data_IF_484585775768
#
_entry.id   IF_484585775768
#
_cell.length_a   1.000
_cell.length_b   1.000
_cell.length_c   1.000
_cell.angle_alpha   90.00
_cell.angle_beta   90.00
_cell.angle_gamma   90.00
#
_symmetry.space_group_name_H-M   'P 1'
#
loop_
_entity.id
_entity.type
_entity.pdbx_description
1 polymer ?
#
# COMPACT_ATOMS: atom_id res chain seq x y z
N UNK A 1 6.53 17.88 2.69
CA UNK A 1 7.25 17.01 3.35
C UNK A 1 6.41 16.33 4.28
N UNK A 2 5.31 15.29 3.82
CA UNK A 2 4.71 14.53 4.86
C UNK A 2 5.89 14.10 5.87
N UNK A 3 6.33 13.65 6.71
CA UNK A 3 7.51 13.23 7.55
C UNK A 3 7.14 11.59 7.13
N UNK A 4 8.12 11.17 6.26
CA UNK A 4 8.19 9.53 6.08
C UNK A 4 8.60 9.12 6.97
N UNK A 5 7.08 8.73 8.16
CA UNK A 5 7.95 7.80 9.59
C UNK A 5 9.12 7.39 9.38
N UNK A 6 10.41 7.54 9.87
CA UNK A 6 11.50 6.78 9.62
C UNK A 6 11.09 5.35 10.81
N UNK A 7 10.36 5.84 11.68
CA UNK A 7 9.59 4.29 12.42
C UNK A 7 9.13 3.47 11.35
N UNK A 8 8.53 3.77 10.17
CA UNK A 8 8.49 2.47 9.60
C UNK A 8 9.80 1.54 8.92
N UNK A 9 11.22 2.39 8.95
CA UNK A 9 12.08 1.37 8.62
C UNK A 9 12.47 0.62 9.62
N UNK A 10 12.16 1.25 10.48
CA UNK A 10 12.46 0.18 12.14
C UNK A 10 11.13 -0.98 12.46
N UNK A 11 10.51 -0.70 11.27
CA UNK A 11 9.44 -2.07 11.55
C UNK A 11 10.16 -3.89 11.76
N UNK A 12 9.71 -4.44 12.23
CA UNK A 12 10.72 -5.84 12.90
C UNK A 12 10.25 -6.35 10.94
N UNK A 13 8.69 -6.84 10.55
CA UNK A 13 8.97 -7.25 9.27
C UNK A 13 10.07 -6.67 8.13
N UNK A 14 10.32 -5.24 7.85
CA UNK A 14 11.65 -4.75 7.16
C UNK A 14 12.84 -5.70 7.71
N UNK A 15 13.32 -4.97 8.83
CA UNK A 15 14.31 -5.89 9.77
C UNK A 15 14.75 -7.36 9.49
N UNK A 16 13.68 -8.32 9.73
CA UNK A 16 13.32 -9.80 9.08
C UNK A 16 13.76 -10.07 7.94
N UNK A 17 13.02 -9.13 7.22
CA UNK A 17 13.06 -9.21 5.53
C UNK A 17 14.74 -9.18 5.30
N UNK A 18 15.12 -8.30 5.24
CA UNK A 18 16.67 -7.35 4.88
C UNK A 18 17.73 -8.81 6.20
N UNK A 19 17.45 -9.03 7.07
CA UNK A 19 18.28 -10.15 7.48
C UNK A 19 18.13 -11.93 6.77
N UNK A 20 17.17 -12.22 6.65
CA UNK A 20 16.62 -13.36 5.97
C UNK A 20 17.55 -13.56 4.19
N UNK A 21 17.38 -12.02 3.43
CA UNK A 21 17.67 -12.09 2.21
C UNK A 21 19.27 -12.01 2.23
N UNK A 22 20.03 -11.58 3.30
CA UNK A 22 21.25 -11.09 3.54
C UNK A 22 21.92 -12.05 3.75
N UNK A 23 21.19 -13.30 4.69
CA UNK A 23 22.20 -14.42 4.62
C UNK A 23 21.81 -15.40 3.60
N UNK A 24 20.88 -15.08 3.04
CA UNK A 24 20.49 -16.22 1.98
C UNK A 24 21.74 -15.81 0.19
N UNK A 25 21.70 -14.53 0.31
CA UNK A 25 22.69 -14.22 -0.90
C UNK A 25 24.17 -14.52 -0.68
N UNK A 26 24.76 -14.92 -0.10
CA UNK A 26 25.83 -15.56 0.25
C UNK A 26 25.88 -16.21 0.17
N UNK A 27 25.15 -17.18 0.99
CA UNK A 27 25.02 -18.43 1.33
C UNK A 27 24.65 -19.53 -0.05
N UNK A 28 23.95 -18.32 -1.05
CA UNK A 28 23.73 -19.00 -2.59
C UNK A 28 24.96 -18.91 -3.27
N UNK A 29 26.12 -18.02 -3.19
CA UNK A 29 27.01 -18.50 -3.99
C UNK A 29 27.85 -19.29 -3.35
N UNK A 30 27.61 -19.70 -2.42
CA UNK A 30 28.75 -20.95 -2.54
C UNK A 30 28.15 -22.06 -2.73
N UNK A 31 27.34 -22.36 -3.60
CA UNK A 31 26.65 -23.39 -4.00
C UNK A 31 27.38 -23.39 -5.69
N UNK A 32 28.01 -22.10 -6.16
CA UNK A 32 28.80 -22.49 -7.12
C UNK A 32 27.89 -22.38 -8.34
N UNK A 33 28.23 -22.82 -9.46
CA UNK A 33 26.86 -22.52 -10.67
C UNK A 33 25.63 -21.99 -10.82
N UNK A 34 24.95 -23.09 -9.52
CA UNK A 34 23.76 -23.33 -9.15
C UNK A 34 23.47 -22.02 -8.10
N UNK A 35 24.65 -21.61 -7.49
CA UNK A 35 24.24 -20.58 -7.12
C UNK A 35 24.37 -19.35 -7.20
N UNK A 36 24.75 -18.91 -8.23
CA UNK A 36 24.39 -17.85 -9.18
C UNK A 36 23.17 -17.94 -9.46
N UNK A 37 22.80 -18.78 -10.47
CA UNK A 37 20.94 -19.06 -10.29
C UNK A 37 20.19 -18.54 -9.22
N UNK A 38 20.16 -19.52 -8.13
CA UNK A 38 20.01 -18.72 -6.82
C UNK A 38 20.07 -17.34 -6.51
N UNK A 39 21.36 -17.15 -6.71
CA UNK A 39 21.47 -15.83 -5.98
C UNK A 39 20.33 -14.85 -7.11
N UNK A 40 20.45 -14.89 -7.96
CA UNK A 40 19.61 -14.14 -9.10
C UNK A 40 17.91 -14.03 -8.66
N UNK A 41 17.88 -15.59 -8.49
CA UNK A 41 16.59 -15.65 -7.90
C UNK A 41 15.93 -15.30 -6.67
N UNK A 42 16.69 -14.85 -5.40
CA UNK A 42 17.00 -14.52 -4.57
C UNK A 42 17.02 -12.77 -4.83
N UNK A 43 17.84 -12.29 -5.89
CA UNK A 43 17.79 -10.95 -5.75
C UNK A 43 16.44 -9.93 -6.53
N UNK A 44 15.56 -11.28 -7.83
CA UNK A 44 14.38 -10.42 -8.10
C UNK A 44 13.69 -10.70 -7.39
N UNK A 45 13.37 -11.65 -6.51
CA UNK A 45 12.19 -11.72 -5.58
C UNK A 45 12.33 -10.62 -4.35
N UNK A 46 13.39 -9.88 -3.72
CA UNK A 46 13.73 -9.04 -3.11
C UNK A 46 13.42 -7.69 -3.90
N UNK A 47 13.44 -7.14 -5.51
CA UNK A 47 13.73 -6.31 -5.86
C UNK A 47 11.95 -6.39 -6.18
N UNK A 48 11.25 -7.37 -6.32
CA UNK A 48 9.63 -7.35 -6.31
C UNK A 48 9.19 -7.44 -5.19
N UNK A 49 9.30 -7.55 -4.35
CA UNK A 49 9.04 -7.54 -2.90
C UNK A 49 9.39 -5.57 -3.00
N UNK A 50 10.20 -5.14 -3.01
CA UNK A 50 10.54 -3.74 -3.03
C UNK A 50 9.25 -3.16 -4.00
N UNK A 51 9.03 -3.43 -4.78
CA UNK A 51 7.76 -3.02 -5.80
C UNK A 51 6.31 -2.82 -5.00
N UNK A 52 6.21 -3.91 -4.44
CA UNK A 52 5.16 -4.24 -3.45
C UNK A 52 5.26 -3.05 -2.56
N UNK A 53 6.27 -3.19 -1.66
CA UNK A 53 6.35 -1.97 -0.75
C UNK A 53 6.00 -0.55 -0.85
N UNK A 54 6.84 -0.38 -2.25
CA UNK A 54 6.55 1.30 -2.94
C UNK A 54 4.69 1.12 -3.34
N UNK A 55 4.22 0.26 -4.06
CA UNK A 55 2.82 0.76 -4.09
C UNK A 55 2.23 0.52 -2.97
N UNK A 56 2.12 0.13 -1.93
CA UNK A 56 1.47 -0.30 -0.79
C UNK A 56 1.46 0.99 -0.23
N UNK A 57 3.05 1.34 0.01
CA UNK A 57 2.70 2.93 0.45
C UNK A 57 2.32 4.16 -0.43
N UNK A 58 2.60 4.19 -1.58
CA UNK A 58 1.88 5.11 -2.40
C UNK A 58 0.47 4.86 -2.72
N UNK A 59 0.00 3.95 -2.42
CA UNK A 59 -1.63 3.85 -1.97
C UNK A 59 -2.30 4.02 -0.54
N UNK A 60 -1.06 4.73 0.09
CA UNK A 60 -1.60 5.05 1.53
C UNK A 60 -1.65 4.74 2.68
N UNK A 61 -0.93 3.34 2.68
CA UNK A 61 -0.86 2.24 3.52
C UNK A 61 -0.01 2.66 4.50
N UNK A 62 -0.26 2.63 5.70
CA UNK A 62 1.22 2.92 6.49
C UNK A 62 1.69 1.55 7.61
N UNK A 63 1.39 0.69 6.63
CA UNK A 63 2.01 -1.15 7.21
C UNK A 63 2.63 -1.54 6.15
N UNK A 64 3.61 -2.29 6.33
CA UNK A 64 4.68 -3.06 5.25
C UNK A 64 3.70 -4.07 4.53
N UNK A 65 3.17 -4.44 3.78
CA UNK A 65 2.96 -5.74 2.68
C UNK A 65 3.48 -6.83 3.81
N UNK A 66 2.83 -7.97 4.02
CA UNK A 66 3.10 -8.80 4.24
C UNK A 66 3.87 -10.08 3.43
N UNK A 67 5.28 -10.38 4.15
CA UNK A 67 5.97 -11.17 2.94
C UNK A 67 5.27 -12.45 2.81
N UNK A 68 4.59 -12.33 1.83
CA UNK A 68 3.92 -13.27 1.22
C UNK A 68 4.04 -14.45 0.00
N UNK A 69 4.18 -15.27 -0.21
CA UNK A 69 4.28 -16.34 -1.65
C UNK A 69 4.22 -15.07 -3.00
N UNK A 70 2.85 -14.51 -3.16
CA UNK A 70 2.30 -13.57 -4.01
C UNK A 70 3.57 -12.28 -4.54
N UNK A 71 3.64 -11.48 -3.24
CA UNK A 71 4.89 -10.44 -3.40
C UNK A 71 5.89 -10.49 -3.10
N UNK A 72 6.29 -12.06 -2.75
CA UNK A 72 7.83 -12.54 -3.22
C UNK A 72 8.20 -13.52 -4.75
N UNK A 73 7.21 -14.18 -5.33
CA UNK A 73 7.15 -14.74 -6.49
C UNK A 73 8.11 -13.86 -7.64
N UNK A 74 9.17 -14.15 -7.75
CA UNK A 74 10.24 -13.96 -8.66
C UNK A 74 9.23 -13.30 -10.43
N UNK A 75 8.53 -14.35 -10.93
CA UNK A 75 8.19 -14.31 -12.04
C UNK A 75 6.81 -13.54 -12.08
N UNK A 76 6.39 -13.33 -10.87
CA UNK A 76 4.91 -13.06 -10.81
C UNK A 76 4.39 -11.53 -11.65
N UNK A 77 5.24 -10.66 -11.75
CA UNK A 77 5.20 -9.95 -12.79
C UNK A 77 6.64 -9.90 -13.39
N UNK A 78 6.33 -10.06 -14.83
CA UNK A 78 6.83 -9.80 -16.29
C UNK A 78 7.56 -8.93 -15.91
N UNK A 79 7.37 -7.56 -16.20
CA UNK A 79 7.56 -6.00 -16.54
C UNK A 79 8.42 -5.98 -15.23
N UNK A 80 8.07 -6.34 -13.76
CA UNK A 80 9.26 -5.88 -13.23
C UNK A 80 10.13 -6.75 -12.96
N UNK A 81 10.40 -8.16 -13.41
CA UNK A 81 11.54 -8.72 -13.99
C UNK A 81 12.54 -7.67 -15.28
N UNK A 82 12.30 -7.77 -15.90
CA UNK A 82 12.63 -7.16 -17.24
C UNK A 82 12.92 -5.35 -16.32
N UNK A 83 12.53 -4.38 -16.05
CA UNK A 83 12.99 -3.37 -14.97
C UNK A 83 14.34 -3.58 -14.69
N UNK A 84 14.45 -4.67 -13.83
CA UNK A 84 15.27 -4.98 -12.67
C UNK A 84 16.58 -5.68 -14.00
N UNK A 85 16.70 -6.77 -14.83
CA UNK A 85 17.44 -6.83 -15.95
C UNK A 85 18.12 -5.57 -16.33
N UNK A 86 17.68 -4.66 -17.33
CA UNK A 86 17.68 -3.65 -17.85
C UNK A 86 18.57 -2.65 -17.08
N UNK A 87 18.23 -2.26 -15.31
CA UNK A 87 19.20 -1.56 -15.00
C UNK A 87 20.09 -2.14 -14.29
N UNK A 88 20.35 -3.18 -13.62
CA UNK A 88 21.37 -3.97 -13.37
C UNK A 88 22.25 -4.37 -14.64
N UNK A 89 21.81 -5.00 -15.71
CA UNK A 89 22.70 -4.97 -16.85
C UNK A 89 23.52 -3.63 -17.08
N UNK A 90 22.41 -2.41 -17.17
CA UNK A 90 23.39 -1.50 -17.31
C UNK A 90 24.30 -0.64 -16.43
N UNK A 91 23.80 -0.94 -15.02
CA UNK A 91 25.01 -0.38 -13.94
C UNK A 91 26.29 -1.29 -14.08
N UNK A 92 26.18 -3.26 -14.50
CA UNK A 92 27.27 -4.06 -14.63
C UNK A 92 27.96 -3.71 -15.49
N UNK A 93 27.35 -3.47 -16.73
CA UNK A 93 27.72 -2.80 -18.36
C UNK A 93 29.28 -1.71 -17.81
N UNK A 94 28.09 -0.69 -17.20
CA UNK A 94 29.37 0.84 -17.16
C UNK A 94 30.07 0.30 -15.83
N UNK A 95 30.14 -0.80 -15.03
CA UNK A 95 31.03 -0.55 -14.26
C UNK A 95 32.55 -1.55 -14.79
N UNK A 96 31.88 -2.66 -15.29
CA UNK A 96 32.42 -3.71 -15.39
C UNK A 96 33.13 -3.24 -16.94
N UNK A 97 32.93 -2.22 -17.48
CA UNK A 97 33.87 -2.08 -19.06
C UNK A 97 34.90 -1.19 -18.69
N UNK A 98 36.19 -1.59 -18.84
CA UNK A 98 37.34 -0.91 -18.97
C UNK A 98 37.79 -0.03 -19.35
N UNK A 99 36.81 0.22 -20.89
CA UNK A 99 37.63 1.12 -21.79
C UNK A 99 36.33 2.70 -21.72
N UNK A 100 35.52 2.34 -20.68
CA UNK A 100 35.12 3.79 -20.44
C UNK A 100 36.02 4.56 -19.34
N UNK A 101 36.29 5.63 -19.76
CA UNK A 101 37.00 6.44 -18.39
C UNK A 101 36.36 6.98 -17.70
N UNK A 102 37.03 7.46 -16.53
CA UNK A 102 36.25 7.57 -15.22
C UNK A 102 35.20 8.72 -15.24
N UNK A 103 35.39 9.65 -15.73
CA UNK A 103 34.54 11.16 -15.68
C UNK A 103 33.63 10.76 -16.34
N UNK A 104 33.38 9.51 -17.69
CA UNK A 104 32.06 9.38 -18.34
C UNK A 104 31.32 8.32 -17.35
N UNK A 105 32.17 7.47 -16.91
CA UNK A 105 31.10 6.35 -16.09
C UNK A 105 30.58 7.14 -14.93
N UNK A 106 30.83 8.05 -14.32
CA UNK A 106 30.83 8.80 -13.72
C UNK A 106 29.60 9.61 -13.76
N UNK A 107 29.39 10.13 -14.86
CA UNK A 107 28.13 11.01 -15.59
C UNK A 107 27.06 10.21 -15.92
N UNK A 108 27.96 8.82 -16.29
CA UNK A 108 26.78 7.71 -16.95
C UNK A 108 25.84 7.19 -15.34
N UNK A 109 26.75 6.41 -14.51
CA UNK A 109 26.09 6.38 -13.08
C UNK A 109 25.37 7.30 -12.74
N UNK A 110 25.46 8.29 -12.66
CA UNK A 110 24.69 9.41 -12.16
C UNK A 110 23.58 10.02 -13.00
N UNK A 111 23.64 9.51 -14.45
CA UNK A 111 22.33 9.73 -15.21
C UNK A 111 21.62 8.57 -14.73
N UNK A 112 21.85 7.49 -14.68
CA UNK A 112 21.26 6.04 -14.27
C UNK A 112 20.23 6.52 -12.99
N UNK A 113 21.22 7.34 -11.70
CA UNK A 113 20.67 7.50 -10.78
C UNK A 113 19.85 8.55 -10.39
N UNK A 114 20.01 9.49 -11.53
CA UNK A 114 18.44 10.39 -11.96
C UNK A 114 17.30 10.00 -12.26
N UNK A 115 17.70 9.39 -13.38
CA UNK A 115 16.41 8.77 -14.12
C UNK A 115 15.18 7.34 -13.46
N UNK A 116 16.54 6.75 -12.18
CA UNK A 116 16.04 5.38 -11.67
C UNK A 116 14.84 5.86 -10.96
N UNK A 117 14.55 6.62 -10.29
CA UNK A 117 13.43 6.79 -8.82
C UNK A 117 12.39 7.08 -9.99
N UNK A 118 12.34 7.88 -10.74
CA UNK A 118 11.10 8.48 -12.31
C UNK A 118 10.77 6.98 -12.93
N UNK A 119 11.75 6.07 -13.30
CA UNK A 119 11.18 4.70 -13.75
C UNK A 119 10.87 3.81 -13.01
N UNK A 120 11.29 4.01 -11.31
CA UNK A 120 10.53 2.78 -10.59
C UNK A 120 9.24 3.63 -10.24
N UNK A 121 9.27 4.36 -10.10
CA UNK A 121 7.72 5.23 -9.91
C UNK A 121 6.44 5.29 -10.91
N UNK A 122 7.13 5.56 -12.50
CA UNK A 122 6.63 5.04 -13.44
C UNK A 122 5.53 3.80 -13.04
N UNK A 123 7.23 2.64 -13.21
CA UNK A 123 6.93 0.85 -13.00
C UNK A 123 5.69 0.44 -11.93
N UNK A 124 6.02 1.28 -10.80
CA UNK A 124 5.33 0.89 -9.68
C UNK A 124 3.57 1.18 -9.93
N UNK A 125 3.40 2.64 -10.88
CA UNK A 125 2.09 3.02 -10.58
C UNK A 125 1.56 2.03 -12.13
N UNK A 126 2.18 2.12 -13.14
CA UNK A 126 2.00 1.81 -14.25
C UNK A 126 1.91 0.16 -14.83
N UNK A 127 2.81 -0.87 -14.17
CA UNK A 127 3.23 -2.04 -14.10
C UNK A 127 3.72 -2.35 -16.18
N UNK A 128 4.24 -0.93 -16.40
CA UNK A 128 4.36 -1.32 -18.26
C UNK A 128 5.58 -0.76 -18.27
N UNK A 129 6.81 -1.57 -18.66
CA UNK A 129 8.18 -2.08 -19.02
C UNK A 129 8.48 -0.32 -19.50
N UNK A 130 7.84 -0.32 -21.10
CA UNK A 130 7.92 0.84 -21.79
C UNK A 130 7.09 2.31 -21.43
N UNK A 131 6.42 2.15 -20.39
CA UNK A 131 6.07 3.11 -20.11
C UNK A 131 6.96 4.01 -19.10
N UNK A 132 7.88 2.89 -18.19
CA UNK A 132 9.05 3.17 -17.53
C UNK A 132 10.10 3.56 -18.13
N UNK A 133 10.04 3.09 -19.19
CA UNK A 133 11.63 3.67 -19.95
C UNK A 133 11.31 4.74 -21.46
N UNK A 134 10.05 5.06 -21.21
CA UNK A 134 9.70 6.10 -21.93
C UNK A 134 9.86 7.51 -21.26
N UNK A 135 11.09 8.63 -22.17
CA UNK A 135 11.62 9.75 -21.39
C UNK A 135 10.34 10.92 -21.34
N UNK A 136 9.41 10.61 -22.03
CA UNK A 136 8.24 11.87 -21.75
C UNK A 136 7.38 11.89 -20.86
N UNK A 137 6.93 9.75 -20.36
CA UNK A 137 6.76 9.15 -19.01
C UNK A 137 7.41 10.05 -17.90
N UNK A 138 8.75 9.60 -17.83
CA UNK A 138 10.15 9.79 -16.63
C UNK A 138 10.05 11.54 -16.78
N UNK A 139 10.01 12.56 -17.82
CA UNK A 139 10.14 13.81 -17.39
C UNK A 139 8.63 14.52 -16.75
N UNK A 140 6.93 13.85 -17.34
CA UNK A 140 5.97 14.22 -16.71
C UNK A 140 6.39 14.00 -14.96
N UNK A 141 6.21 12.74 -14.69
CA UNK A 141 6.91 12.89 -13.09
C UNK A 141 7.72 13.88 -12.60
N UNK A 142 8.86 13.46 -13.10
CA UNK A 142 9.83 14.50 -12.50
C UNK A 142 9.53 16.05 -12.66
N UNK A 143 8.31 16.32 -13.31
CA UNK A 143 7.88 17.61 -14.04
C UNK A 143 6.20 17.58 -12.46
N UNK A 144 5.77 16.76 -12.11
CA UNK A 144 4.83 16.77 -11.49
C UNK A 144 5.23 16.68 -9.57
N UNK A 145 6.62 15.60 -9.40
CA UNK A 145 7.40 16.12 -8.02
C UNK A 145 7.92 17.08 -7.85
N UNK A 146 8.50 17.71 -9.38
CA UNK A 146 9.33 19.12 -8.68
C UNK A 146 10.19 19.02 -8.08
N UNK A 147 10.18 19.98 -7.22
CA UNK A 147 11.49 20.45 -5.85
C UNK A 147 11.47 18.77 -5.06
N UNK A 148 10.73 18.06 -4.68
CA UNK A 148 10.40 17.12 -4.02
C UNK A 148 11.46 15.61 -4.64
N UNK A 149 11.12 15.81 -6.08
CA UNK A 149 12.27 15.27 -6.98
C UNK A 149 13.41 15.33 -7.07
N UNK A 150 13.79 16.54 -7.12
CA UNK A 150 15.61 16.81 -6.63
C UNK A 150 15.64 16.28 -5.26
N UNK A 151 15.17 16.09 -4.15
CA UNK A 151 15.05 15.70 -3.17
C UNK A 151 15.04 13.94 -3.08
N UNK A 152 14.49 13.43 -3.54
CA UNK A 152 14.32 11.86 -3.78
C UNK A 152 15.33 11.33 -4.43
N UNK A 153 16.27 12.24 -5.57
CA UNK A 153 17.11 11.49 -6.20
C UNK A 153 18.69 11.83 -5.47
N UNK A 154 18.50 12.61 -4.85
CA UNK A 154 19.48 13.16 -3.84
C UNK A 154 19.64 12.03 -2.00
N UNK A 155 18.24 11.50 -1.79
CA UNK A 155 18.02 10.39 -0.92
C UNK A 155 18.27 9.03 -1.97
N UNK A 156 18.09 8.95 -3.27
CA UNK A 156 18.67 7.52 -4.14
C UNK A 156 19.91 7.44 -3.86
N UNK A 157 20.39 8.68 -4.44
CA UNK A 157 22.11 8.81 -4.23
C UNK A 157 22.82 8.05 -2.88
N UNK A 158 22.24 8.85 -1.98
CA UNK A 158 22.84 8.86 -0.45
C UNK A 158 22.86 7.34 -0.38
N UNK A 159 21.40 6.65 -0.32
CA UNK A 159 21.26 5.42 -0.31
C UNK A 159 21.76 4.33 -1.00
N UNK A 160 22.11 4.81 -2.34
CA UNK A 160 22.74 3.64 -2.83
C UNK A 160 24.78 4.01 -2.66
N UNK A 161 25.17 4.95 -2.40
CA UNK A 161 26.18 5.31 -2.03
C UNK A 161 26.70 4.49 -0.86
N UNK A 162 25.37 4.31 0.53
CA UNK A 162 25.54 3.99 1.59
C UNK A 162 25.47 2.14 1.27
N UNK A 163 24.62 1.65 0.68
CA UNK A 163 24.53 0.43 0.25
C UNK A 163 26.13 -0.65 -0.41
N UNK A 164 26.56 0.80 -1.20
CA UNK A 164 27.70 0.22 -2.25
C UNK A 164 28.89 -0.07 -1.07
N UNK A 165 28.67 0.76 0.08
CA UNK A 165 30.01 0.63 1.09
C UNK A 165 29.91 -0.69 1.13
N UNK A 166 28.68 -1.50 1.29
CA UNK A 166 29.23 -3.42 1.83
C UNK A 166 29.90 -3.85 1.33
N UNK A 167 30.36 -4.00 0.18
CA UNK A 167 31.14 -4.68 -0.40
C UNK A 167 32.89 -4.49 0.04
N UNK A 168 33.11 -3.46 0.67
CA UNK A 168 34.43 -2.98 1.25
C UNK A 168 34.52 -3.69 2.42
N UNK A 169 33.63 -3.97 3.43
CA UNK A 169 32.90 -4.79 4.39
C UNK A 169 33.44 -5.97 4.12
N UNK A 170 33.49 -6.81 3.26
CA UNK A 170 33.80 -8.36 2.97
C UNK A 170 35.04 -8.70 3.07
N UNK A 171 36.18 -7.72 2.60
CA UNK A 171 37.54 -7.41 2.52
C UNK A 171 37.92 -7.22 4.31
N UNK A 172 36.82 -6.61 5.11
CA UNK A 172 37.47 -6.44 6.45
C UNK A 172 36.97 -7.76 7.38
N UNK A 173 36.58 -8.38 6.88
CA UNK A 173 35.90 -9.89 7.67
C UNK A 173 34.76 -9.90 7.44
N UNK A 174 34.04 -11.57 7.35
CA UNK A 174 33.37 -11.82 6.63
C UNK A 174 31.99 -11.63 7.67
N UNK A 175 32.23 -10.99 9.31
CA UNK A 175 30.62 -10.58 9.88
C UNK A 175 30.24 -9.37 9.75
N UNK A 176 31.64 -8.47 9.18
CA UNK A 176 31.42 -6.91 8.94
C UNK A 176 31.00 -7.04 7.08
N UNK A 177 31.18 -7.78 6.59
CA UNK A 177 30.12 -8.46 5.51
C UNK A 177 28.78 -9.20 5.29
N UNK A 178 28.85 -9.95 6.39
CA UNK A 178 26.72 -9.67 6.82
C UNK A 178 26.53 -8.62 7.19
N UNK A 179 27.37 -8.07 7.82
CA UNK A 179 26.11 -7.10 8.31
C UNK A 179 26.60 -5.83 7.48
N UNK A 180 26.94 -5.56 6.04
CA UNK A 180 27.30 -4.28 5.21
C UNK A 180 25.90 -5.10 4.16
N UNK A 181 25.76 -6.30 3.91
CA UNK A 181 24.74 -7.02 2.95
C UNK A 181 22.96 -6.61 3.76
N UNK A 182 23.18 -6.87 5.29
CA UNK A 182 21.91 -6.21 5.93
C UNK A 182 21.47 -5.35 5.48
N UNK A 183 22.99 -4.39 5.61
CA UNK A 183 22.52 -3.10 5.45
C UNK A 183 22.56 -2.45 4.17
N UNK A 184 22.58 -3.17 2.82
CA UNK A 184 22.11 -2.66 1.77
C UNK A 184 20.87 -3.18 1.31
N UNK A 185 20.90 -4.38 1.59
CA UNK A 185 18.90 -4.92 1.14
C UNK A 185 18.43 -3.77 2.19
N UNK A 186 18.55 -3.50 3.22
CA UNK A 186 17.65 -2.35 3.87
C UNK A 186 17.50 -1.17 3.11
N UNK A 187 19.06 -0.47 2.67
CA UNK A 187 18.90 0.63 2.14
C UNK A 187 18.08 0.78 0.68
N UNK A 188 18.19 -0.56 0.25
CA UNK A 188 16.99 -0.85 -0.84
C UNK A 188 15.93 -0.86 -0.64
N UNK A 189 15.45 -1.45 0.51
CA UNK A 189 13.84 -1.28 0.80
C UNK A 189 13.89 -0.41 1.07
N UNK A 190 14.39 0.70 2.15
CA UNK A 190 14.09 2.20 2.18
C UNK A 190 13.92 3.18 0.90
N UNK A 191 14.62 2.67 0.03
CA UNK A 191 14.72 3.53 -1.53
C UNK A 191 13.31 3.84 -1.86
N UNK A 192 12.71 2.17 -2.04
CA UNK A 192 11.56 1.97 -2.45
C UNK A 192 10.19 2.51 -1.94
N UNK A 193 10.56 2.68 -0.53
CA UNK A 193 9.70 3.36 0.28
C UNK A 193 9.52 4.64 0.20
N UNK A 194 11.16 5.24 -0.12
CA UNK A 194 10.91 6.96 0.04
C UNK A 194 10.33 7.18 -1.70
N UNK A 195 10.22 6.48 -2.33
CA UNK A 195 10.04 7.07 -3.59
C UNK A 195 8.27 6.54 -3.17
N UNK A 196 7.73 5.74 -2.92
CA UNK A 196 6.41 5.69 -2.45
C UNK A 196 6.10 6.36 -1.74
N UNK A 197 6.46 6.94 -0.40
CA UNK A 197 5.86 8.15 0.30
C UNK A 197 6.13 9.20 -0.50
N UNK A 198 6.55 9.72 -1.60
CA UNK A 198 6.75 10.61 -2.25
C UNK A 198 5.53 10.55 -3.31
N UNK A 199 5.58 9.71 -4.01
CA UNK A 199 3.68 9.15 -5.00
C UNK A 199 3.10 9.70 -4.11
N UNK A 200 2.75 8.82 -2.72
CA UNK A 200 1.37 9.39 -1.64
C UNK A 200 1.13 10.62 -1.57
N UNK A 201 2.79 11.42 -1.81
CA UNK A 201 1.87 12.99 -1.27
C UNK A 201 2.04 13.63 -2.53
N UNK A 202 1.75 13.36 -3.82
CA UNK A 202 0.97 13.60 -4.55
C UNK A 202 0.07 13.19 -5.94
N UNK A 203 -0.72 12.05 -5.10
CA UNK A 203 -1.42 10.91 -5.77
C UNK A 203 -2.44 11.75 -6.17
N UNK A 204 -2.88 12.76 -5.90
CA UNK A 204 -4.14 13.10 -6.83
C UNK A 204 -3.51 13.83 -8.14
N UNK A 205 -2.07 14.16 -8.10
CA UNK A 205 -2.03 14.92 -9.47
C UNK A 205 -1.82 13.91 -10.42
N UNK A 206 -1.02 12.07 -10.03
CA UNK A 206 -1.37 11.01 -10.71
C UNK A 206 -2.14 10.67 -10.94
N UNK A 207 -3.53 10.80 -10.75
CA UNK A 207 -5.11 9.95 -11.38
C UNK A 207 -4.91 10.94 -12.33
N UNK A 208 -4.22 12.26 -13.32
CA UNK A 208 -4.75 12.55 -14.26
C UNK A 208 -3.52 11.22 -15.13
N UNK A 209 -2.56 11.03 -14.81
CA UNK A 209 -1.43 10.62 -15.78
C UNK A 209 -1.87 8.79 -15.93
N UNK A 210 -2.40 8.18 -15.25
CA UNK A 210 -2.97 6.74 -15.00
C UNK A 210 -3.93 6.25 -16.39
N UNK A 211 -3.62 7.00 -17.53
CA UNK A 211 -4.05 6.57 -18.84
C UNK A 211 -3.53 4.61 -19.32
N UNK A 212 -2.45 4.20 -18.82
CA UNK A 212 -2.21 2.77 -19.51
C UNK A 212 -2.87 1.95 -18.03
N UNK A 213 -3.82 1.37 -17.80
CA UNK A 213 -4.44 0.64 -17.47
C UNK A 213 -4.10 -0.70 -17.67
N UNK A 214 -3.81 -1.73 -16.80
CA UNK A 214 -3.88 -3.49 -16.79
C UNK A 214 -5.84 -3.46 -16.81
N UNK A 215 -5.90 -4.77 -17.67
CA UNK A 215 -7.10 -4.97 -17.89
C UNK A 215 -8.31 -4.92 -16.61
N UNK A 216 -7.92 -4.99 -15.70
CA UNK A 216 -7.91 -5.43 -14.21
C UNK A 216 -8.12 -4.33 -13.30
N UNK A 217 -7.12 -3.13 -13.36
CA UNK A 217 -7.88 -1.97 -13.12
C UNK A 217 -9.01 -0.91 -13.95
N UNK A 218 -9.29 -1.54 -15.17
CA UNK A 218 -9.91 -0.98 -15.97
C UNK A 218 -11.40 -1.18 -15.50
N UNK A 219 -11.23 -3.19 -15.27
CA UNK A 219 -12.52 -3.33 -14.47
C UNK A 219 -13.43 -2.59 -13.08
N UNK A 220 -12.10 -2.80 -12.58
CA UNK A 220 -12.09 -2.25 -11.18
C UNK A 220 -12.51 -0.74 -10.84
N UNK A 221 -12.34 0.32 -12.14
CA UNK A 221 -12.93 1.38 -12.37
C UNK A 221 -14.34 1.73 -12.68
N UNK A 222 -14.68 0.74 -13.51
CA UNK A 222 -16.39 0.44 -14.12
C UNK A 222 -16.52 0.08 -13.50
N UNK A 223 -16.77 -0.90 -12.37
CA UNK A 223 -17.52 -1.32 -11.20
C UNK A 223 -17.29 -0.13 -10.09
N UNK A 224 -16.39 0.82 -9.76
CA UNK A 224 -16.49 1.75 -8.94
C UNK A 224 -17.26 2.93 -9.78
N UNK A 225 -17.11 2.88 -10.84
CA UNK A 225 -18.31 4.11 -11.53
C UNK A 225 -19.86 3.63 -11.56
N UNK A 226 -19.81 2.65 -11.46
CA UNK A 226 -21.33 2.19 -11.49
C UNK A 226 -21.84 2.02 -10.67
N UNK A 227 -21.08 1.59 -9.38
CA UNK A 227 -21.13 2.21 -7.55
C UNK A 227 -21.46 3.36 -7.40
N UNK A 228 -20.59 4.32 -8.38
CA UNK A 228 -20.83 5.44 -8.13
C UNK A 228 -22.56 6.21 -8.26
N UNK A 229 -22.62 5.38 -9.77
CA UNK A 229 -23.87 6.02 -10.64
C UNK A 229 -25.28 5.48 -9.26
N UNK A 230 -25.08 4.86 -9.09
CA UNK A 230 -26.11 3.64 -7.56
C UNK A 230 -25.94 4.39 -6.51
N UNK A 231 -24.96 4.96 -5.73
CA UNK A 231 -25.02 5.59 -4.60
C UNK A 231 -25.52 7.13 -5.26
N UNK A 232 -25.33 8.04 -6.20
CA UNK A 232 -25.90 9.16 -6.67
C UNK A 232 -27.43 9.05 -7.13
N UNK A 233 -27.92 7.65 -7.50
CA UNK A 233 -29.41 7.62 -7.47
C UNK A 233 -29.98 7.36 -6.00
N UNK A 234 -29.28 6.76 -5.29
CA UNK A 234 -29.81 6.93 -4.10
C UNK A 234 -30.14 7.95 -3.17
N UNK A 235 -29.06 8.51 -3.52
CA UNK A 235 -28.85 10.29 -2.63
C UNK A 235 -29.86 10.89 -3.63
N UNK A 236 -30.13 10.71 -5.09
CA UNK A 236 -31.41 11.95 -5.38
C UNK A 236 -32.55 11.15 -4.51
N UNK A 237 -33.17 10.02 -4.88
CA UNK A 237 -34.22 9.08 -4.15
C UNK A 237 -34.24 10.06 -2.43
N UNK A 238 -33.08 10.02 -1.51
CA UNK A 238 -33.45 10.70 -0.70
C UNK A 238 -33.45 12.45 -0.48
N UNK A 239 -32.61 13.02 -1.27
CA UNK A 239 -33.14 14.46 -1.61
C UNK A 239 -35.00 14.47 -2.24
N UNK A 240 -35.76 13.40 -2.33
CA UNK A 240 -36.80 13.46 -3.15
C UNK A 240 -37.60 12.96 -2.40
N UNK A 241 -36.95 12.56 -0.75
CA UNK A 241 -38.34 12.09 0.00
C UNK A 241 -38.59 10.90 0.17
N UNK A 242 -38.23 9.95 -0.49
CA UNK A 242 -37.93 8.57 -0.76
C UNK A 242 -36.67 7.42 0.10
N UNK A 243 -36.44 7.82 1.10
CA UNK A 243 -35.18 6.82 2.06
C UNK A 243 -35.31 5.74 1.69
N UNK A 244 -36.49 5.18 2.03
CA UNK A 244 -37.27 3.07 2.18
C UNK A 244 -36.27 3.06 0.19
N UNK A 245 -36.98 3.50 -0.48
CA UNK A 245 -36.06 3.56 -1.84
C UNK A 245 -34.84 3.49 -1.99
N UNK A 246 -33.85 4.68 -1.33
CA UNK A 246 -32.37 4.78 -1.76
C UNK A 246 -31.65 3.25 -0.58
N UNK A 247 -32.18 3.02 0.19
CA UNK A 247 -31.42 1.77 1.35
C UNK A 247 -32.15 0.53 0.62
N UNK A 248 -33.45 0.26 -0.16
CA UNK A 248 -33.65 -0.94 -0.97
C UNK A 248 -32.12 -0.34 -2.25
N UNK A 249 -31.97 -0.07 -2.88
CA UNK A 249 -31.19 0.31 -4.04
C UNK A 249 -29.47 -0.09 -3.66
N UNK A 250 -29.36 0.99 -2.19
CA UNK A 250 -28.00 0.41 -1.65
C UNK A 250 -28.13 -1.33 -1.18
N UNK A 251 -29.10 -1.87 -0.69
CA UNK A 251 -29.12 -2.86 -0.31
C UNK A 251 -28.76 -4.00 -1.68
N UNK A 252 -29.36 -3.85 -2.38
CA UNK A 252 -28.83 -4.16 -3.46
C UNK A 252 -28.09 -3.97 -4.59
N UNK A 253 -27.16 -3.41 -4.20
CA UNK A 253 -25.95 -2.82 -4.88
C UNK A 253 -24.62 -3.72 -3.57
N UNK A 254 -25.06 -4.22 -2.64
CA UNK A 254 -24.15 -4.84 -1.35
C UNK A 254 -24.57 -6.29 -1.71
N UNK A 255 -25.96 -6.82 -1.89
CA UNK A 255 -26.41 -8.11 -1.93
C UNK A 255 -25.33 -8.38 -3.60
N UNK A 256 -25.44 -7.60 -4.57
CA UNK A 256 -25.13 -7.78 -6.07
C UNK A 256 -23.38 -7.86 -6.16
N UNK A 257 -22.85 -7.50 -4.85
CA UNK A 257 -21.41 -7.27 -4.68
C UNK A 257 -21.12 -8.41 -3.62
N UNK A 258 -21.85 -9.38 -3.29
CA UNK A 258 -21.02 -10.99 -2.41
C UNK A 258 -21.06 -10.39 -1.33
N UNK A 259 -21.34 -9.12 -0.48
CA UNK A 259 -21.37 -8.85 1.06
C UNK A 259 -20.23 -8.53 1.55
N UNK A 260 -19.45 -8.21 0.30
CA UNK A 260 -18.03 -7.99 1.19
C UNK A 260 -17.37 -6.62 1.55
N UNK A 261 -16.43 -6.56 2.25
CA UNK A 261 -16.21 -5.36 2.96
C UNK A 261 -16.01 -3.97 2.74
N UNK A 262 -15.29 -4.38 1.36
CA UNK A 262 -14.85 -3.39 0.74
C UNK A 262 -16.49 -2.46 0.20
N UNK A 263 -17.36 -3.23 0.13
CA UNK A 263 -18.57 -2.49 -0.92
C UNK A 263 -19.10 -1.66 0.34
N UNK A 264 -19.00 -2.29 1.71
CA UNK A 264 -20.15 -1.73 2.32
C UNK A 264 -18.80 -0.63 3.32
N UNK A 265 -17.57 -0.28 3.32
CA UNK A 265 -16.62 0.78 3.07
C UNK A 265 -16.47 1.63 2.08
N UNK A 266 -17.13 1.35 0.86
CA UNK A 266 -16.50 2.29 0.19
C UNK A 266 -18.35 3.28 0.04
N UNK A 267 -19.50 2.56 0.01
CA UNK A 267 -20.81 2.80 -0.23
C UNK A 267 -20.59 4.05 1.81
N UNK A 268 -20.24 3.27 2.69
CA UNK A 268 -20.44 3.98 3.93
C UNK A 268 -19.17 5.47 3.71
N UNK A 269 -18.18 5.37 2.93
CA UNK A 269 -17.57 6.63 3.02
C UNK A 269 -18.14 7.51 2.60
N UNK A 270 -18.79 7.52 0.93
CA UNK A 270 -19.91 8.02 0.31
C UNK A 270 -20.82 8.72 0.63
N UNK A 271 -21.62 8.04 1.74
CA UNK A 271 -22.96 8.42 2.20
C UNK A 271 -22.48 9.16 3.45
N UNK A 272 -21.61 9.39 3.98
CA UNK A 272 -20.66 10.71 4.64
C UNK A 272 -21.09 11.86 3.90
N UNK A 273 -20.41 11.83 2.97
CA UNK A 273 -20.67 13.42 2.32
C UNK A 273 -21.90 13.73 1.82
N UNK A 274 -23.32 12.69 2.46
CA UNK A 274 -24.60 13.10 2.07
C UNK A 274 -24.50 14.59 3.23
N UNK A 275 -26.09 15.18 2.70
CA UNK A 275 -26.55 16.44 3.42
C UNK A 275 -26.52 15.70 4.97
N UNK A 276 -27.46 14.98 4.89
CA UNK A 276 -28.01 14.10 6.29
C UNK A 276 -26.54 12.52 6.12
N UNK A 277 -26.04 12.65 7.23
CA UNK A 277 -24.94 12.08 8.05
C UNK A 277 -25.61 10.69 8.25
N UNK A 278 -26.90 11.02 8.76
CA UNK A 278 -27.64 9.78 9.51
C UNK A 278 -28.03 8.51 8.58
N UNK A 279 -28.03 8.61 7.42
CA UNK A 279 -28.29 7.68 6.31
C UNK A 279 -27.33 7.19 6.65
N UNK A 280 -26.01 7.26 6.31
CA UNK A 280 -24.48 6.45 6.31
C UNK A 280 -24.37 5.52 7.86
N UNK A 281 -25.06 6.34 9.62
CA UNK A 281 -25.00 5.42 10.67
C UNK A 281 -26.17 3.98 10.19
N UNK A 282 -27.23 4.66 10.06
CA UNK A 282 -28.16 2.99 9.32
C UNK A 282 -27.49 2.47 8.52
N UNK A 283 -26.81 2.40 7.48
CA UNK A 283 -25.72 1.75 7.18
C UNK A 283 -24.72 0.77 7.78
N UNK A 284 -24.02 2.04 8.77
CA UNK A 284 -22.96 1.51 9.75
C UNK A 284 -23.38 0.20 11.01
N UNK A 285 -24.49 -0.24 10.59
CA UNK A 285 -25.59 -1.17 11.76
C UNK A 285 -25.11 -2.76 11.27
N UNK A 286 -25.05 -2.34 9.96
CA UNK A 286 -25.00 -4.04 9.17
C UNK A 286 -23.74 -4.19 8.80
N UNK A 287 -22.59 -3.09 8.52
CA UNK A 287 -21.37 -2.93 8.53
C UNK A 287 -20.53 -3.68 9.72
N UNK A 288 -21.24 -2.81 10.85
CA UNK A 288 -20.49 -2.90 11.99
C UNK A 288 -20.76 -5.04 12.37
N UNK A 289 -22.10 -5.46 11.98
CA UNK A 289 -22.42 -6.53 11.93
C UNK A 289 -21.17 -7.45 11.24
N UNK A 290 -21.01 -7.08 10.19
CA UNK A 290 -20.36 -7.39 9.04
C UNK A 290 -18.90 -7.92 9.50
N UNK A 291 -18.53 -6.74 9.77
CA UNK A 291 -16.74 -6.70 10.11
C UNK A 291 -16.76 -7.55 11.54
N UNK A 292 -17.49 -7.90 12.27
CA UNK A 292 -17.87 -8.20 13.55
C UNK A 292 -17.60 -10.15 13.14
N UNK A 293 -18.58 -10.37 12.14
CA UNK A 293 -18.44 -12.00 11.32
C UNK A 293 -16.94 -11.91 10.67
N UNK A 294 -16.90 -11.14 10.24
CA UNK A 294 -15.32 -11.30 10.08
C UNK A 294 -13.98 -11.16 10.67
N UNK A 295 -14.51 -11.43 11.90
CA UNK A 295 -13.28 -11.14 12.88
C UNK A 295 -12.47 -10.34 13.18
N UNK A 296 -13.01 -9.10 12.95
CA UNK A 296 -12.52 -7.44 12.44
C UNK A 296 -13.12 -7.01 13.66
N UNK A 297 -13.40 -7.24 15.12
CA UNK A 297 -13.86 -7.16 16.33
C UNK A 297 -13.47 -5.35 16.87
N UNK A 298 -12.47 -5.01 16.86
CA UNK A 298 -12.49 -3.87 17.36
C UNK A 298 -12.25 -2.92 16.36
N UNK A 299 -12.70 -2.82 14.50
CA UNK A 299 -12.96 -2.29 13.78
C UNK A 299 -14.55 -1.91 13.83
N UNK A 300 -15.36 -2.79 13.91
CA UNK A 300 -16.76 -3.09 14.88
C UNK A 300 -16.54 -2.10 15.41
N UNK A 301 -16.52 -2.16 16.77
CA UNK A 301 -16.64 -1.35 18.32
C UNK A 301 -16.19 0.01 17.41
N UNK A 302 -15.12 0.55 16.88
CA UNK A 302 -14.89 1.66 16.32
C UNK A 302 -15.79 2.75 15.30
N UNK A 303 -16.69 1.21 14.55
CA UNK A 303 -17.49 1.95 13.42
C UNK A 303 -18.90 2.13 14.32
N UNK A 304 -19.14 1.65 15.36
CA UNK A 304 -20.67 1.41 16.15
C UNK A 304 -20.28 2.95 17.17
N UNK A 305 -19.53 3.29 17.74
CA UNK A 305 -18.53 4.52 17.66
C UNK A 305 -18.81 5.20 17.23
N UNK A 306 -18.58 5.35 16.27
CA UNK A 306 -18.60 6.46 14.71
C UNK A 306 -19.97 6.48 14.48
N UNK A 307 -20.68 5.60 14.25
CA UNK A 307 -21.73 5.77 13.91
C UNK A 307 -22.82 6.48 14.64
N UNK A 308 -22.43 6.59 16.04
CA UNK A 308 -23.34 7.01 17.12
C UNK A 308 -23.12 8.32 17.71
N UNK A 309 -21.69 8.80 17.43
CA UNK A 309 -21.81 9.93 17.02
C UNK A 309 -22.43 11.07 16.05
N UNK A 310 -22.25 10.32 15.23
CA UNK A 310 -22.99 10.69 13.81
C UNK A 310 -24.99 10.78 13.82
N UNK A 311 -25.21 9.82 14.51
CA UNK A 311 -26.85 9.55 15.17
C UNK A 311 -27.20 9.34 16.60
N UNK A 312 -27.50 10.22 17.09
CA UNK A 312 -27.98 9.75 18.63
C UNK A 312 -28.82 8.83 18.67
N UNK A 313 -29.74 8.42 17.21
CA UNK A 313 -30.36 7.55 17.39
C UNK A 313 -30.09 6.00 16.82
N UNK A 314 -29.05 5.76 16.65
CA UNK A 314 -28.03 5.06 15.88
C UNK A 314 -28.09 4.02 16.98
N UNK A 315 -28.94 2.61 17.06
CA UNK A 315 -28.87 1.84 18.20
C UNK A 315 -29.22 0.48 17.17
N UNK A 316 -27.41 -0.11 17.46
CA UNK A 316 -27.83 -1.77 16.65
C UNK A 316 -28.39 -3.06 17.83
N UNK A 317 -28.84 -4.03 17.08
CA UNK A 317 -29.91 -5.02 17.45
C UNK A 317 -29.03 -5.40 19.03
N UNK A 318 -30.35 -5.55 20.12
CA UNK A 318 -29.69 -5.31 21.86
C UNK A 318 -28.81 -6.80 21.84
N UNK A 319 -28.51 -7.68 20.99
CA UNK A 319 -27.99 -8.68 21.07
C UNK A 319 -26.33 -8.25 20.32
N UNK A 320 -26.17 -8.11 19.28
CA UNK A 320 -24.72 -7.27 18.94
C UNK A 320 -24.55 -6.31 19.63
N UNK A 321 -24.94 -4.99 20.17
CA UNK A 321 -24.86 -4.12 21.44
C UNK A 321 -24.06 -5.05 22.46
N UNK A 322 -24.72 -6.32 23.09
CA UNK A 322 -24.20 -6.66 24.28
C UNK A 322 -22.67 -6.96 24.45
N UNK A 323 -23.13 -8.26 22.84
CA UNK A 323 -21.52 -8.50 22.57
C UNK A 323 -20.17 -7.18 22.34
N UNK A 324 -20.66 -6.14 21.46
CA UNK A 324 -20.16 -5.65 21.52
C UNK A 324 -19.46 -4.81 23.30
N UNK A 325 -20.15 -4.15 24.03
CA UNK A 325 -20.17 -4.33 24.98
C UNK A 325 -18.83 -4.66 25.84
N UNK A 326 -19.17 -6.66 25.85
CA UNK A 326 -18.36 -7.48 26.71
C UNK A 326 -17.29 -7.01 25.86
N UNK A 327 -16.79 -7.11 24.30
CA UNK A 327 -15.50 -6.78 24.25
C UNK A 327 -14.88 -5.16 24.37
N UNK A 328 -15.98 -4.80 24.87
CA UNK A 328 -15.14 -2.83 25.09
C UNK A 328 -14.55 -3.08 26.44
N UNK A 329 -15.10 -4.35 27.47
CA UNK A 329 -14.89 -4.56 28.35
C UNK A 329 -13.22 -4.99 28.47
N UNK A 330 -13.43 -6.04 27.61
CA UNK A 330 -12.18 -7.31 27.34
C UNK A 330 -11.07 -5.96 26.93
N UNK A 331 -11.45 -4.69 26.18
CA UNK A 331 -10.19 -3.47 25.54
C UNK A 331 -9.76 -2.80 27.31
N UNK A 332 -10.68 -2.96 28.15
CA UNK A 332 -10.44 -1.89 29.49
C UNK A 332 -11.02 -0.82 29.17
N UNK A 333 -12.11 -0.68 28.01
CA UNK A 333 -12.97 0.37 27.73
C UNK A 333 -14.52 0.51 28.35
N UNK A 334 -14.22 0.32 29.78
CA UNK A 334 -15.50 0.46 30.38
C UNK A 334 -16.53 1.37 30.78
N UNK A 335 -16.40 2.73 30.30
CA UNK A 335 -17.65 4.00 29.63
C UNK A 335 -18.03 3.61 28.73
N UNK A 336 -17.41 3.09 27.73
CA UNK A 336 -18.03 2.47 26.44
C UNK A 336 -18.50 1.47 26.63
N UNK A 337 -18.29 0.64 27.38
CA UNK A 337 -19.21 -0.42 27.63
C UNK A 337 -20.34 -0.40 28.28
N UNK A 338 -20.31 0.46 29.19
CA UNK A 338 -21.57 0.53 30.07
C UNK A 338 -22.60 1.50 29.68
N UNK A 339 -21.76 2.87 28.42
CA UNK A 339 -22.95 3.43 27.17
C UNK A 339 -23.68 2.23 26.77
N UNK A 340 -23.02 1.28 26.10
CA UNK A 340 -23.52 -0.04 24.94
C UNK A 340 -24.84 -0.85 25.88
N UNK A 341 -24.17 -1.13 27.31
CA UNK A 341 -25.05 -1.54 27.73
C UNK A 341 -26.30 -1.17 28.23
N UNK A 342 -26.23 0.70 28.55
CA UNK A 342 -27.47 1.18 28.41
C UNK A 342 -28.74 1.49 27.70
N UNK A 343 -27.82 0.97 26.40
CA UNK A 343 -28.44 0.72 25.01
C UNK A 343 -29.35 0.05 24.63
N UNK A 344 -28.36 -1.10 25.12
CA UNK A 344 -28.89 -2.74 24.88
C UNK A 344 -30.31 -2.70 25.59
N UNK A 345 -30.63 -2.50 26.96
CA UNK A 345 -31.36 -2.35 27.50
C UNK A 345 -32.99 -1.55 27.49
N UNK A 346 -31.94 -0.03 26.41
CA UNK A 346 -33.62 0.58 25.99
C UNK A 346 -33.63 0.24 25.06
N UNK A 347 -33.36 -0.65 24.06
CA UNK A 347 -33.85 -1.75 22.64
C UNK A 347 -34.91 -2.34 22.93
N UNK A 348 -34.03 -3.76 24.45
CA UNK A 348 -35.18 -4.83 24.88
C UNK A 348 -36.66 -3.92 25.09
N UNK A 349 -36.48 -2.68 25.77
CA UNK A 349 -38.13 -2.12 25.98
C UNK A 349 -38.90 -1.57 25.00
N UNK A 350 -38.00 -1.28 24.10
CA UNK A 350 -38.72 -1.28 22.67
C UNK A 350 -39.48 -1.64 21.77
N UNK A 351 -38.79 -3.17 21.93
CA UNK A 351 -39.58 -4.15 21.03
C UNK A 351 -40.50 -5.16 21.83
N UNK A 352 -40.81 -4.91 23.06
CA UNK A 352 -41.70 -5.20 23.86
C UNK A 352 -43.20 -4.28 23.46
#
# INVERSE_FOLDING_TARGET
>A
MAAVSFKALGNTTVIVVASVYALLLPLALFAGIYGLFLAAMILLSLWRYSYAILRHVARGWNHFPPPDMESMNPFGEVAVVFHYVFFASLTVLLVATPFIGTPVRVLALGGVALVFPASAAVMGMTNSLAAALNPASLWAIARVLGADYAKLVAVCVLLVALGGMSGSLWQASWLLGVLGEIFAVWTMLALFLAIGAVLRGHRFEFDLLEGADDADQREERERRQQWQKVLDRAYASVRSGLPAQAYRTIKELIDSEGDSLDIYQWTFNGMLAWDDVKHAALLGERFAARLWQAGRKFDALELAQRCRKLSPSFVPPAAFTAELAAYARELGRHRLADDLDALALSNAKRTD
#
